data_IF_113893210281
#
_entry.id   IF_113893210281
#
_cell.length_a   1.000
_cell.length_b   1.000
_cell.length_c   1.000
_cell.angle_alpha   90.00
_cell.angle_beta   90.00
_cell.angle_gamma   90.00
#
_symmetry.space_group_name_H-M   'P 1'
#
loop_
_entity.id
_entity.type
_entity.pdbx_description
1 polymer ?
#
# COMPACT_ATOMS: atom_id res chain seq x y z
N UNK A 1 25.28 -26.43 21.15
CA UNK A 1 24.58 -25.67 20.38
C UNK A 1 24.82 -24.91 18.99
N UNK A 2 23.04 -25.65 18.59
CA UNK A 2 23.39 -24.67 16.98
C UNK A 2 22.83 -23.16 17.44
N UNK A 3 23.33 -22.30 16.95
CA UNK A 3 23.43 -21.69 15.59
C UNK A 3 22.01 -20.55 15.26
N UNK A 4 22.05 -19.44 16.18
CA UNK A 4 21.32 -17.76 15.82
C UNK A 4 21.13 -18.00 14.13
N UNK A 5 20.23 -19.08 13.64
CA UNK A 5 20.03 -18.41 12.08
C UNK A 5 19.71 -16.65 12.55
N UNK A 6 20.21 -16.04 11.95
CA UNK A 6 19.49 -14.35 11.43
C UNK A 6 18.46 -14.98 10.33
N UNK A 7 17.27 -15.28 11.09
CA UNK A 7 15.88 -14.95 10.12
C UNK A 7 16.23 -13.69 9.41
N UNK A 8 16.65 -13.59 7.85
CA UNK A 8 16.77 -12.36 7.62
C UNK A 8 14.83 -12.15 7.16
N UNK A 9 14.24 -11.16 7.50
CA UNK A 9 12.84 -11.01 7.49
C UNK A 9 12.39 -11.24 5.72
N UNK A 10 11.86 -11.99 6.69
CA UNK A 10 10.86 -12.54 4.88
C UNK A 10 9.86 -10.85 4.40
N UNK A 11 10.76 -10.24 3.18
CA UNK A 11 10.49 -9.07 2.67
C UNK A 11 8.91 -9.57 2.50
N UNK A 12 8.20 -8.99 3.51
CA UNK A 12 6.64 -9.30 2.92
C UNK A 12 6.19 -8.16 1.29
N UNK A 13 4.83 -8.26 0.70
CA UNK A 13 4.43 -7.30 0.12
C UNK A 13 3.84 -6.46 0.63
N UNK A 14 3.75 -5.50 0.31
CA UNK A 14 3.62 -4.12 1.06
C UNK A 14 2.17 -3.43 -0.09
N UNK A 15 1.33 -2.87 0.87
CA UNK A 15 0.28 -1.90 0.69
C UNK A 15 0.41 -0.74 0.55
N UNK A 16 0.23 0.06 -1.06
CA UNK A 16 0.39 1.60 -0.92
C UNK A 16 -0.54 1.86 -0.60
N UNK A 17 -1.47 3.16 0.25
CA UNK A 17 -2.47 3.63 -0.29
C UNK A 17 -2.80 5.37 -0.07
N UNK A 18 -3.51 6.00 -0.75
CA UNK A 18 -3.52 7.48 -0.46
C UNK A 18 -4.92 7.62 0.95
N UNK A 19 -4.93 8.38 1.24
CA UNK A 19 -6.06 8.92 2.63
C UNK A 19 -6.38 10.52 2.55
N UNK A 20 -7.39 10.63 3.06
CA UNK A 20 -7.24 12.10 3.97
C UNK A 20 -6.46 12.78 4.54
N UNK A 21 -5.45 13.67 4.99
CA UNK A 21 -4.42 13.72 6.63
C UNK A 21 -5.56 13.69 7.07
N UNK A 22 -4.96 13.78 8.63
CA UNK A 22 -5.13 13.31 9.98
C UNK A 22 -4.93 14.70 10.34
N UNK A 23 -6.45 15.17 11.03
CA UNK A 23 -6.69 16.49 12.11
C UNK A 23 -5.82 16.27 13.16
N UNK A 24 -4.95 16.87 14.13
CA UNK A 24 -4.36 18.10 13.36
C UNK A 24 -3.28 18.51 12.70
N UNK A 25 -2.67 17.32 11.89
CA UNK A 25 -1.36 17.87 11.42
C UNK A 25 -1.65 18.81 10.26
N UNK A 26 -0.63 19.16 9.99
CA UNK A 26 -1.02 20.32 8.96
C UNK A 26 -1.37 20.40 7.55
N UNK A 27 -2.50 21.00 7.25
CA UNK A 27 -2.79 21.64 5.82
C UNK A 27 -2.10 20.45 4.44
N UNK A 28 -1.64 19.56 4.85
CA UNK A 28 -1.43 18.50 3.24
C UNK A 28 -2.88 17.64 3.59
N UNK A 29 -3.47 18.54 2.58
CA UNK A 29 -4.88 17.58 2.35
C UNK A 29 -5.20 15.82 2.07
N UNK A 30 -3.75 15.36 1.57
CA UNK A 30 -3.99 13.81 1.16
C UNK A 30 -2.32 13.26 1.52
N UNK A 31 -2.34 12.53 2.29
CA UNK A 31 -1.17 11.31 2.51
C UNK A 31 -1.54 10.35 2.06
N UNK A 32 0.08 9.48 1.67
CA UNK A 32 0.50 8.16 1.51
C UNK A 32 1.07 7.48 2.65
N UNK A 33 0.46 6.08 2.92
CA UNK A 33 0.98 5.20 4.03
C UNK A 33 1.25 4.13 3.30
N UNK A 34 2.27 3.18 3.58
CA UNK A 34 2.76 2.12 3.11
C UNK A 34 2.78 1.26 4.72
N UNK A 35 1.95 0.05 4.46
CA UNK A 35 1.90 -1.38 5.44
C UNK A 35 2.47 -2.21 4.78
N UNK A 36 2.82 -3.23 5.76
CA UNK A 36 3.11 -4.52 5.98
C UNK A 36 1.53 -5.61 5.20
N UNK A 37 1.43 -6.57 3.68
CA UNK A 37 0.59 -6.87 3.70
C UNK A 37 -0.63 -7.32 4.81
N UNK A 38 0.14 -8.20 5.53
CA UNK A 38 -0.44 -8.93 6.52
C UNK A 38 -0.97 -8.03 7.74
N UNK A 39 -1.09 -6.94 7.87
CA UNK A 39 -1.67 -6.13 8.55
C UNK A 39 -3.33 -6.03 7.67
N UNK A 40 -3.45 -6.33 6.38
CA UNK A 40 -5.15 -6.87 6.53
C UNK A 40 -5.88 -8.02 7.04
N UNK A 41 -5.06 -8.94 8.18
CA UNK A 41 -5.17 -10.38 8.71
C UNK A 41 -5.14 -9.68 10.10
N UNK A 42 -5.19 -8.32 10.71
CA UNK A 42 -5.19 -8.07 11.68
C UNK A 42 -6.88 -8.05 12.14
N UNK A 43 -7.26 -8.49 13.32
CA UNK A 43 -8.62 -8.94 13.74
C UNK A 43 -9.59 -7.69 13.66
N UNK A 44 -8.93 -6.15 13.87
CA UNK A 44 -9.41 -5.08 13.63
C UNK A 44 -9.52 -4.26 12.26
N UNK A 45 -9.05 -5.49 11.34
CA UNK A 45 -9.28 -5.05 10.09
C UNK A 45 -11.08 -5.71 9.37
N UNK A 46 -11.87 -5.86 9.00
CA UNK A 46 -13.40 -5.91 9.09
C UNK A 46 -12.59 -7.47 7.95
N UNK A 47 -13.13 -8.34 8.73
CA UNK A 47 -12.97 -9.81 8.02
C UNK A 47 -14.55 -10.22 7.06
N UNK A 48 -14.65 -10.87 6.16
CA UNK A 48 -13.73 -11.44 5.51
C UNK A 48 -12.74 -10.52 4.12
N UNK A 49 -13.33 -9.63 4.14
CA UNK A 49 -12.72 -8.14 2.93
C UNK A 49 -11.57 -8.22 3.37
N UNK A 50 -10.58 -8.03 4.33
CA UNK A 50 -9.22 -7.88 4.71
C UNK A 50 -8.72 -9.53 3.71
N UNK A 51 -8.81 -10.48 4.90
CA UNK A 51 -8.14 -11.58 4.02
C UNK A 51 -8.52 -11.71 2.55
N UNK A 52 -9.40 -11.31 1.91
CA UNK A 52 -9.57 -11.78 0.63
C UNK A 52 -9.05 -10.95 -0.38
N UNK A 53 -8.39 -9.55 0.30
CA UNK A 53 -8.11 -8.16 -0.43
C UNK A 53 -6.43 -8.82 -0.33
N UNK A 54 -5.72 -9.07 1.11
CA UNK A 54 -4.57 -10.05 1.30
C UNK A 54 -4.31 -11.18 0.08
N UNK A 55 -4.95 -11.84 -0.42
CA UNK A 55 -5.21 -12.79 -1.15
C UNK A 55 -4.91 -12.55 -2.41
N UNK A 56 -5.33 -11.28 -2.82
CA UNK A 56 -5.58 -10.71 -4.42
C UNK A 56 -4.07 -9.98 -3.98
N UNK A 57 -3.71 -9.47 -3.35
CA UNK A 57 -2.15 -8.60 -3.21
C UNK A 57 -1.02 -9.14 -3.03
N UNK A 58 -1.02 -10.45 -2.28
CA UNK A 58 -0.04 -11.38 -2.07
C UNK A 58 -0.08 -12.53 -3.35
N UNK A 59 -0.80 -12.97 -4.30
CA UNK A 59 -0.98 -14.06 -5.41
C UNK A 59 -0.17 -13.47 -6.51
N UNK A 60 1.01 -14.37 -6.26
CA UNK A 60 1.97 -13.94 -8.05
C UNK A 60 2.61 -13.32 -7.89
N UNK A 61 2.96 -12.23 -6.21
CA UNK A 61 3.68 -10.99 -5.93
C UNK A 61 5.37 -11.64 -6.15
N UNK A 62 6.14 -10.82 -5.42
CA UNK A 62 7.20 -10.80 -5.57
C UNK A 62 7.76 -10.20 -3.85
N UNK A 63 8.73 -11.07 -3.05
CA UNK A 63 8.82 -10.48 -1.57
C UNK A 63 9.76 -9.46 -1.87
N UNK A 64 8.74 -8.26 -1.59
CA UNK A 64 9.71 -6.99 -1.30
C UNK A 64 8.47 -5.75 -2.53
N UNK A 65 7.70 -6.71 -3.12
CA UNK A 65 7.00 -5.62 -3.98
C UNK A 65 6.08 -4.88 -3.05
N UNK A 66 6.14 -3.37 -4.14
CA UNK A 66 5.29 -2.26 -3.01
C UNK A 66 4.19 -1.96 -4.35
N UNK A 67 2.82 -2.42 -3.89
CA UNK A 67 1.58 -2.72 -4.67
C UNK A 67 0.35 -1.50 -4.19
N UNK A 68 0.73 -0.55 -4.70
CA UNK A 68 -0.49 0.59 -4.87
C UNK A 68 -1.75 0.13 -4.79
N UNK A 69 -2.88 0.42 -4.21
CA UNK A 69 -4.23 0.13 -4.25
C UNK A 69 -4.85 0.49 -5.70
N UNK A 70 -4.52 1.17 -6.05
CA UNK A 70 -4.91 1.82 -8.32
C UNK A 70 -4.14 0.91 -8.72
N UNK A 71 -3.12 -0.01 -8.78
CA UNK A 71 -2.71 -1.06 -9.39
C UNK A 71 -4.00 -2.46 -9.18
N UNK A 72 -4.17 -2.65 -7.72
CA UNK A 72 -5.15 -3.53 -7.30
C UNK A 72 -6.41 -3.27 -7.96
N UNK A 73 -6.93 -1.98 -8.05
CA UNK A 73 -8.35 -1.55 -8.50
C UNK A 73 -7.65 -2.14 -10.36
N UNK A 74 -6.65 -1.29 -10.84
CA UNK A 74 -7.15 -1.85 -12.58
C UNK A 74 -6.93 -3.23 -12.72
N UNK A 75 -6.08 -4.22 -11.67
CA UNK A 75 -6.18 -5.90 -12.01
C UNK A 75 -8.08 -6.46 -11.80
N UNK A 76 -8.42 -5.63 -10.95
CA UNK A 76 -9.79 -5.96 -10.85
C UNK A 76 -11.09 -5.11 -11.91
N UNK A 77 -10.64 -5.21 -13.12
CA UNK A 77 -11.24 -4.69 -14.18
C UNK A 77 -11.52 -3.43 -13.70
N UNK A 78 -10.40 -2.46 -13.70
CA UNK A 78 -10.37 -1.24 -13.23
C UNK A 78 -11.94 -0.89 -12.26
N UNK A 79 -11.62 -1.72 -11.50
CA UNK A 79 -12.65 -1.47 -9.90
C UNK A 79 -13.85 -1.97 -10.17
N UNK A 80 -14.11 -2.71 -11.30
CA UNK A 80 -15.54 -3.13 -11.15
C UNK A 80 -15.86 -4.31 -10.70
N UNK A 81 -14.79 -4.92 -10.00
CA UNK A 81 -14.84 -6.29 -9.46
C UNK A 81 -14.27 -6.16 -7.79
N UNK A 82 -14.46 -4.91 -7.44
CA UNK A 82 -14.23 -5.12 -6.14
C UNK A 82 -15.10 -5.21 -5.32
N UNK A 83 -16.75 -5.63 -5.41
CA UNK A 83 -17.72 -5.87 -4.65
C UNK A 83 -17.42 -7.56 -4.88
N UNK A 84 -16.88 -7.95 -5.54
CA UNK A 84 -16.63 -9.80 -5.13
C UNK A 84 -14.96 -9.96 -4.29
N UNK A 85 -14.78 -8.77 -4.23
CA UNK A 85 -12.92 -8.82 -3.29
C UNK A 85 -13.90 -8.71 -1.79
N UNK A 86 -14.29 -7.13 -1.98
CA UNK A 86 -14.87 -6.36 -0.31
C UNK A 86 -14.57 -5.02 -0.64
N UNK A 87 -15.06 -4.61 0.39
CA UNK A 87 -15.19 -2.65 0.34
C UNK A 87 -13.76 -2.40 1.09
N UNK A 88 -13.17 -2.49 -0.16
CA UNK A 88 -11.76 -1.41 0.27
C UNK A 88 -11.80 -0.85 1.05
N UNK A 89 -12.30 0.40 0.57
CA UNK A 89 -12.44 1.95 1.37
C UNK A 89 -12.81 1.70 2.85
N UNK A 90 -13.83 1.24 2.88
CA UNK A 90 -13.60 0.92 4.75
C UNK A 90 -12.19 -0.30 5.21
N UNK A 91 -12.02 -1.42 4.48
CA UNK A 91 -10.62 -1.89 4.48
C UNK A 91 -9.52 -0.77 4.83
N UNK A 92 -9.14 0.29 4.03
CA UNK A 92 -8.02 1.19 4.15
C UNK A 92 -8.55 2.17 5.49
N UNK A 93 -9.71 2.11 5.92
CA UNK A 93 -10.26 2.93 7.06
C UNK A 93 -9.95 1.93 8.13
N UNK A 94 -10.28 0.89 8.20
CA UNK A 94 -9.82 0.25 9.49
C UNK A 94 -8.56 0.19 9.86
N UNK A 95 -6.93 0.23 8.65
CA UNK A 95 -5.67 -0.01 8.28
C UNK A 95 -5.54 1.58 8.68
N UNK A 96 -5.73 2.22 8.97
CA UNK A 96 -5.46 3.85 9.17
C UNK A 96 -5.63 4.14 10.38
N UNK A 97 -6.87 3.42 11.16
CA UNK A 97 -6.83 3.42 12.48
C UNK A 97 -6.10 2.51 13.33
N UNK A 98 -5.73 1.30 12.87
CA UNK A 98 -4.59 0.58 13.14
C UNK A 98 -3.36 1.46 13.40
N UNK A 99 -2.63 1.86 12.01
CA UNK A 99 -1.51 3.03 12.26
C UNK A 99 -1.51 3.96 13.46
N UNK A 100 -3.33 4.51 13.40
CA UNK A 100 -3.12 5.52 14.51
C UNK A 100 -3.26 5.11 15.93
N UNK A 101 -3.38 3.87 16.67
CA UNK A 101 -3.51 3.46 17.58
C UNK A 101 -2.08 2.52 17.93
N UNK A 102 -1.52 2.30 16.83
CA UNK A 102 -0.09 1.47 16.78
C UNK A 102 -0.45 0.48 17.27
N UNK A 103 -1.56 -0.08 16.56
CA UNK A 103 -1.82 -1.71 16.43
C UNK A 103 -1.19 -2.53 15.10
N UNK A 104 -0.33 -1.63 13.90
CA UNK A 104 0.49 -2.14 12.88
C UNK A 104 1.50 -0.75 12.77
N UNK A 105 2.85 -1.37 12.66
CA UNK A 105 3.24 -0.34 11.58
C UNK A 105 3.17 0.32 10.20
N UNK A 106 2.93 1.40 9.79
CA UNK A 106 2.97 2.60 8.68
C UNK A 106 3.94 3.24 8.37
N UNK A 107 4.15 3.15 7.35
CA UNK A 107 5.00 4.15 6.59
C UNK A 107 4.78 5.53 5.88
N UNK A 108 4.62 6.62 6.69
CA UNK A 108 3.91 7.93 6.26
C UNK A 108 4.87 8.04 5.00
N UNK A 109 4.57 8.61 3.62
CA UNK A 109 5.65 9.01 2.64
C UNK A 109 5.57 9.97 2.10
N UNK A 110 4.45 10.95 2.63
CA UNK A 110 4.49 12.70 2.27
C UNK A 110 5.04 13.03 1.07
N UNK A 111 4.33 12.58 0.17
CA UNK A 111 4.79 12.35 -1.32
C UNK A 111 4.57 13.51 -1.79
N UNK A 112 4.82 14.39 -2.84
CA UNK A 112 4.40 15.45 -3.78
C UNK A 112 3.21 14.93 -4.28
N UNK A 113 2.00 15.90 -4.83
CA UNK A 113 1.25 16.17 -5.47
C UNK A 113 0.86 15.04 -6.61
N UNK A 114 2.51 15.27 -7.96
CA UNK A 114 2.47 15.17 -8.86
C UNK A 114 2.70 13.31 -8.84
N UNK A 115 3.65 12.89 -7.41
CA UNK A 115 4.12 11.44 -7.60
C UNK A 115 2.58 10.63 -6.58
N UNK A 116 1.93 11.49 -6.04
CA UNK A 116 0.45 11.10 -5.37
C UNK A 116 -0.02 10.73 -6.35
N UNK A 117 -0.27 11.58 -7.37
CA UNK A 117 -1.46 11.31 -8.54
C UNK A 117 -1.25 10.13 -9.11
N UNK A 118 0.67 9.77 -9.32
CA UNK A 118 0.70 8.73 -9.92
C UNK A 118 0.87 7.08 -9.49
N UNK A 119 0.95 7.54 -8.36
CA UNK A 119 0.31 6.53 -7.59
C UNK A 119 -1.04 5.83 -7.20
N UNK A 120 -1.70 6.97 -7.42
CA UNK A 120 -3.19 6.67 -7.33
C UNK A 120 -3.69 6.62 -8.45
N UNK A 121 -3.12 6.66 -9.55
CA UNK A 121 -3.25 6.39 -10.78
C UNK A 121 -3.27 4.92 -11.26
N UNK A 122 -4.24 4.25 -12.25
CA UNK A 122 -3.62 2.85 -12.92
C UNK A 122 -2.49 2.64 -13.56
N UNK A 123 -1.49 1.45 -13.23
CA UNK A 123 -0.46 1.72 -13.81
C UNK A 123 -0.10 1.29 -15.58
N UNK A 124 -1.40 1.83 -16.21
CA UNK A 124 -0.72 2.26 -17.65
C UNK A 124 -1.25 3.73 -17.70
N UNK A 125 -1.80 4.39 -16.86
CA UNK A 125 -2.39 5.71 -17.04
C UNK A 125 -1.62 6.83 -17.08
N UNK A 126 -1.98 8.09 -17.89
CA UNK A 126 -1.27 9.31 -17.64
C UNK A 126 -1.62 10.57 -16.69
N UNK A 127 -0.89 10.94 -16.46
CA UNK A 127 -1.15 12.20 -15.57
C UNK A 127 -0.85 13.41 -16.16
N UNK A 128 -1.98 14.52 -16.53
CA UNK A 128 -1.64 15.76 -17.25
C UNK A 128 -1.94 17.09 -16.37
N UNK A 129 -0.71 17.46 -16.30
CA UNK A 129 -0.78 18.92 -15.09
C UNK A 129 -0.50 20.23 -15.94
N UNK A 130 -1.26 20.90 -16.14
CA UNK A 130 -1.78 22.12 -16.67
C UNK A 130 -0.69 23.15 -16.01
N UNK A 131 0.31 23.88 -16.44
CA UNK A 131 1.24 25.20 -16.13
C UNK A 131 0.73 26.35 -16.60
N UNK A 132 0.06 26.91 -16.09
CA UNK A 132 -0.54 28.37 -16.48
C UNK A 132 0.96 28.94 -16.69
N UNK A 133 1.72 29.31 -15.91
CA UNK A 133 2.64 29.91 -16.47
C UNK A 133 3.60 29.82 -17.93
N UNK A 134 3.37 28.62 -17.82
CA UNK A 134 3.98 28.24 -19.37
C UNK A 134 3.05 28.00 -20.47
N UNK A 135 1.88 28.09 -19.91
CA UNK A 135 0.03 28.00 -20.66
C UNK A 135 0.42 26.33 -21.59
N UNK A 136 1.15 25.37 -21.21
CA UNK A 136 0.94 23.98 -21.14
C UNK A 136 0.90 22.85 -20.47
N UNK A 137 0.53 21.54 -21.27
CA UNK A 137 0.34 20.76 -20.14
C UNK A 137 1.89 19.95 -20.04
N UNK A 138 1.70 19.34 -18.95
CA UNK A 138 3.27 18.58 -18.93
C UNK A 138 2.56 16.87 -18.99
N UNK A 139 3.19 15.81 -19.20
CA UNK A 139 2.01 14.67 -19.10
C UNK A 139 3.16 13.76 -18.55
N UNK A 140 2.93 12.40 -17.43
CA UNK A 140 3.93 12.11 -16.58
C UNK A 140 2.96 10.67 -16.69
N UNK A 141 3.54 9.59 -16.89
CA UNK A 141 3.31 8.11 -17.43
C UNK A 141 3.85 6.89 -16.63
N UNK A 142 4.07 5.42 -17.35
CA UNK A 142 3.98 4.78 -16.24
C UNK A 142 5.31 4.66 -15.67
N UNK A 143 6.21 5.48 -16.94
CA UNK A 143 7.70 5.99 -16.42
C UNK A 143 8.14 6.34 -15.59
N UNK A 144 7.38 7.49 -14.99
CA UNK A 144 7.54 8.55 -13.63
C UNK A 144 7.13 8.05 -12.53
N UNK A 145 5.69 6.93 -12.82
CA UNK A 145 5.44 6.45 -12.23
C UNK A 145 6.07 5.01 -11.39
N UNK A 146 7.02 4.63 -11.92
CA UNK A 146 8.03 3.73 -11.53
C UNK A 146 9.00 4.35 -11.06
N UNK A 147 9.61 5.20 -11.39
CA UNK A 147 10.82 6.18 -10.47
C UNK A 147 9.98 6.42 -8.97
N UNK A 148 8.59 6.90 -8.97
CA UNK A 148 8.07 6.75 -7.76
C UNK A 148 8.03 6.11 -7.33
N UNK A 149 7.91 4.63 -7.41
CA UNK A 149 7.77 3.67 -6.84
C UNK A 149 8.66 2.77 -6.23
N UNK A 150 10.16 3.31 -7.15
CA UNK A 150 12.05 3.06 -7.21
C UNK A 150 11.60 3.57 -5.81
N UNK A 151 11.64 5.38 -5.36
CA UNK A 151 11.69 5.80 -4.50
C UNK A 151 10.75 5.51 -3.30
N UNK A 152 9.90 4.99 -3.83
CA UNK A 152 9.00 4.44 -1.97
C UNK A 152 9.64 3.38 -1.48
N UNK A 153 10.11 2.48 -2.29
CA UNK A 153 11.09 1.51 -2.04
C UNK A 153 12.28 2.02 -1.38
N UNK A 154 12.85 2.82 -1.61
CA UNK A 154 14.28 3.39 -1.08
C UNK A 154 13.97 3.71 0.18
N UNK A 155 12.91 4.40 0.51
CA UNK A 155 12.19 4.73 1.82
C UNK A 155 12.00 3.75 2.63
N UNK A 156 10.90 3.09 2.36
CA UNK A 156 10.89 1.93 3.00
C UNK A 156 12.23 0.78 3.35
N UNK A 157 12.90 0.57 2.44
CA UNK A 157 14.52 -0.31 2.26
C UNK A 157 15.02 0.69 3.94
N UNK A 158 15.26 2.13 4.09
CA UNK A 158 15.26 2.89 4.97
C UNK A 158 14.95 2.71 6.38
N UNK A 159 13.66 2.71 6.58
CA UNK A 159 12.42 2.68 7.43
C UNK A 159 12.94 1.49 8.12
N UNK A 160 13.21 0.48 7.11
CA UNK A 160 12.98 -1.22 7.41
C UNK A 160 14.99 -1.71 7.59
N UNK A 161 15.54 -0.61 8.11
CA UNK A 161 17.34 -0.72 8.58
C UNK A 161 17.38 -0.81 9.62
N UNK A 162 16.67 -2.40 10.35
CA UNK A 162 17.09 -2.98 11.37
C UNK A 162 16.04 -3.69 11.71
N UNK A 163 14.30 -3.31 11.52
CA UNK A 163 13.41 -4.42 11.51
C UNK A 163 12.18 -3.72 10.71
N UNK A 164 11.65 -5.65 10.12
CA UNK A 164 11.00 -4.97 8.85
C UNK A 164 9.39 -4.12 9.41
N UNK A 165 8.76 -3.91 8.68
CA UNK A 165 7.15 -2.75 9.15
C UNK A 165 6.46 -4.14 10.20
N UNK A 166 6.43 -3.81 11.27
CA UNK A 166 5.45 -5.28 11.91
C UNK A 166 4.39 -5.00 11.71
N UNK A 167 3.22 -5.52 11.01
CA UNK A 167 2.03 -6.06 10.58
C UNK A 167 0.77 -5.93 12.17
N UNK A 168 1.32 -5.73 12.74
CA UNK A 168 0.38 -6.32 14.26
C UNK A 168 0.65 -7.43 15.18
N UNK A 169 -0.32 -7.69 15.89
CA UNK A 169 -0.39 -9.01 16.62
C UNK A 169 -1.83 -9.85 16.36
N UNK A 170 -1.48 -10.96 16.43
CA UNK A 170 -3.00 -11.96 16.56
C UNK A 170 -3.49 -11.95 15.17
N UNK A 171 -2.56 -11.86 14.27
CA UNK A 171 -3.10 -12.13 12.84
C UNK A 171 -3.76 -13.43 12.41
N UNK A 172 -5.02 -13.17 11.40
CA UNK A 172 -5.55 -14.19 11.16
C UNK A 172 -4.77 -15.53 9.99
N UNK A 173 -4.63 -16.59 10.16
CA UNK A 173 -3.61 -17.61 9.34
C UNK A 173 -4.77 -17.33 8.07
N UNK A 174 -4.27 -17.14 7.23
CA UNK A 174 -4.28 -17.01 5.71
C UNK A 174 -5.11 -18.17 5.31
N UNK A 175 -6.42 -18.06 4.37
CA UNK A 175 -6.51 -19.50 3.88
C UNK A 175 -6.06 -19.93 2.31
N UNK A 176 -5.40 -21.10 3.29
CA UNK A 176 -4.23 -21.60 2.27
C UNK A 176 -5.48 -21.77 0.77
N UNK A 177 -5.11 -21.36 -0.66
CA UNK A 177 -5.96 -21.71 -1.80
C UNK A 177 -5.50 -23.02 -2.25
N UNK A 178 -4.81 -24.31 -1.32
CA UNK A 178 -4.45 -25.39 -1.92
C UNK A 178 -5.05 -26.75 -1.43
N UNK A 179 -6.13 -26.06 -0.52
CA UNK A 179 -6.97 -27.33 0.19
C UNK A 179 -8.27 -26.99 0.07
N UNK A 180 -9.11 -26.63 -1.23
CA UNK A 180 -10.21 -26.37 -1.68
C UNK A 180 -10.19 -27.11 -2.74
#
# INVERSE_FOLDING_TARGET
>A
MPQDGSEQPTREVYLLFAHEAYYPAAAQEINTSLVAAASLLHPHVRQPDGARIYDRLTRGRRQGEIVPLSTLTHELDGGARWPEVGDWAAVTADLLQLIQDRECDGLSLGLPDIARALVCSGPRSEVRVYDPAAERYQVYGPADRIEVLVEVGRQLAWAEAGCALWPGDGLLVPVNPREA
#
